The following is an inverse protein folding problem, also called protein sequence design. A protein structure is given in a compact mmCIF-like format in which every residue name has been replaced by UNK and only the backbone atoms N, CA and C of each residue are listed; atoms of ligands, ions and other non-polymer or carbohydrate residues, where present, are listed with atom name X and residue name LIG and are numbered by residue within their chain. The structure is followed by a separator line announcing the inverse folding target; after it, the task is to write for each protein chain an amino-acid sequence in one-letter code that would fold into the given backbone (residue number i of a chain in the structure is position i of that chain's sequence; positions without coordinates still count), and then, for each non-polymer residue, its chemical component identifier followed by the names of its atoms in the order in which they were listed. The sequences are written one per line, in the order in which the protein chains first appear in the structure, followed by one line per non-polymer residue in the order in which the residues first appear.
data_IF_790124717561
#
_entry.id   IF_790124717561
#
_cell.length_a   1.000
_cell.length_b   1.000
_cell.length_c   1.000
_cell.angle_alpha   90.00
_cell.angle_beta   90.00
_cell.angle_gamma   90.00
#
_symmetry.space_group_name_H-M   'P 1'
#
loop_
_entity.id
_entity.type
_entity.pdbx_description
1 polymer ?
#
# COMPACT_ATOMS: atom_id res chain seq x y z
N UNK A 1 -19.29 -12.71 -34.02
CA UNK A 1 -17.98 -11.67 -34.61
C UNK A 1 -17.22 -11.30 -33.95
N UNK A 2 -16.12 -11.44 -33.24
CA UNK A 2 -15.33 -10.33 -32.52
C UNK A 2 -14.33 -9.57 -33.25
N UNK A 3 -14.40 -8.37 -32.76
CA UNK A 3 -13.64 -7.41 -33.54
C UNK A 3 -12.64 -6.85 -32.90
N UNK A 4 -10.98 -6.16 -33.04
CA UNK A 4 -10.41 -5.88 -32.36
C UNK A 4 -9.19 -5.30 -33.47
N UNK A 5 -8.87 -4.08 -32.60
CA UNK A 5 -7.23 -3.86 -33.60
C UNK A 5 -6.24 -4.94 -33.44
N UNK A 6 -6.11 -5.32 -32.20
CA UNK A 6 -4.37 -6.56 -31.81
C UNK A 6 -5.76 -7.37 -31.32
N UNK A 7 -5.86 -8.69 -32.27
CA UNK A 7 -6.70 -9.70 -30.98
C UNK A 7 -6.24 -9.92 -30.18
N UNK A 8 -4.76 -10.28 -29.81
CA UNK A 8 -4.16 -10.92 -28.89
C UNK A 8 -4.02 -10.33 -27.54
N UNK A 9 -4.53 -9.08 -27.97
CA UNK A 9 -4.77 -8.00 -26.72
C UNK A 9 -6.17 -8.01 -25.71
N UNK A 10 -7.14 -8.45 -26.84
CA UNK A 10 -8.64 -8.95 -26.06
C UNK A 10 -7.92 -9.19 -24.60
N UNK A 11 -7.46 -10.44 -24.43
CA UNK A 11 -7.41 -11.06 -22.84
C UNK A 11 -6.64 -10.40 -21.97
N UNK A 12 -6.35 -10.68 -20.71
CA UNK A 12 -5.92 -10.27 -19.71
C UNK A 12 -4.74 -10.99 -19.63
N UNK A 13 -4.37 -12.06 -19.58
CA UNK A 13 -3.52 -13.21 -19.77
C UNK A 13 -3.88 -14.40 -20.60
N UNK A 14 -2.69 -15.33 -21.00
CA UNK A 14 -2.94 -16.31 -22.31
C UNK A 14 -3.33 -17.08 -21.71
N UNK A 15 -4.27 -17.49 -20.70
CA UNK A 15 -5.58 -18.31 -20.33
C UNK A 15 -6.79 -18.11 -20.65
N UNK A 16 -6.97 -17.11 -20.39
CA UNK A 16 -8.15 -16.16 -20.78
C UNK A 16 -7.91 -15.82 -22.33
N UNK A 17 -7.03 -16.20 -23.02
CA UNK A 17 -6.73 -15.83 -24.30
C UNK A 17 -7.14 -16.99 -25.49
N UNK A 18 -6.82 -18.17 -24.44
CA UNK A 18 -6.86 -19.95 -25.42
C UNK A 18 -8.54 -19.98 -24.68
N UNK A 19 -8.98 -19.41 -23.67
CA UNK A 19 -10.26 -19.67 -23.31
C UNK A 19 -10.93 -18.63 -24.10
N UNK A 20 -11.02 -17.47 -24.54
CA UNK A 20 -11.53 -17.31 -26.17
C UNK A 20 -11.60 -17.34 -27.19
N UNK A 21 -10.57 -18.28 -27.29
CA UNK A 21 -10.66 -19.13 -28.65
C UNK A 21 -11.45 -20.65 -28.53
N UNK A 22 -11.32 -21.14 -27.65
CA UNK A 22 -12.77 -21.94 -27.40
C UNK A 22 -13.72 -21.66 -27.01
N UNK A 23 -14.07 -20.67 -26.57
CA UNK A 23 -15.50 -20.19 -26.76
C UNK A 23 -15.73 -19.29 -28.09
N UNK A 24 -15.18 -19.14 -28.81
CA UNK A 24 -15.79 -18.69 -30.22
C UNK A 24 -15.45 -19.95 -31.44
N UNK A 25 -14.47 -21.00 -31.45
CA UNK A 25 -14.79 -22.04 -31.92
C UNK A 25 -15.61 -22.67 -31.19
N UNK A 26 -16.28 -22.99 -30.24
CA UNK A 26 -17.67 -23.44 -29.57
C UNK A 26 -18.63 -22.91 -30.65
N UNK A 27 -18.45 -21.53 -30.61
CA UNK A 27 -20.19 -20.62 -30.80
C UNK A 27 -19.86 -20.34 -32.70
N UNK A 28 -18.76 -20.80 -33.33
CA UNK A 28 -18.95 -20.56 -34.77
C UNK A 28 -18.86 -19.12 -34.85
N UNK A 29 -17.74 -18.35 -33.91
CA UNK A 29 -17.81 -16.89 -33.99
C UNK A 29 -16.36 -16.60 -34.59
N UNK A 30 -16.59 -16.01 -35.81
CA UNK A 30 -15.10 -15.49 -36.01
C UNK A 30 -14.22 -14.59 -35.26
N UNK A 31 -12.93 -14.28 -35.23
CA UNK A 31 -12.25 -13.16 -35.17
C UNK A 31 -11.30 -12.74 -36.01
N UNK A 32 -11.46 -11.21 -36.04
CA UNK A 32 -10.82 -10.22 -36.97
C UNK A 32 -10.00 -9.18 -36.64
N UNK A 33 -9.16 -8.90 -36.75
CA UNK A 33 -8.14 -7.88 -36.77
C UNK A 33 -7.63 -7.22 -37.74
N UNK A 34 -6.85 -6.07 -37.60
CA UNK A 34 -6.14 -5.46 -39.28
C UNK A 34 -5.44 -6.54 -39.92
N UNK A 35 -5.28 -7.32 -39.73
CA UNK A 35 -4.49 -8.33 -40.50
C UNK A 35 -5.55 -9.37 -41.08
N UNK A 36 -6.86 -9.76 -40.74
CA UNK A 36 -7.47 -10.51 -41.11
C UNK A 36 -8.53 -11.10 -40.35
N UNK A 37 -9.83 -11.89 -40.38
CA UNK A 37 -10.73 -12.55 -40.29
C UNK A 37 -9.95 -14.17 -39.98
N UNK A 38 -10.12 -14.88 -38.46
CA UNK A 38 -9.85 -15.91 -38.58
C UNK A 38 -11.01 -17.02 -37.87
N UNK A 39 -10.88 -18.02 -38.53
CA UNK A 39 -11.90 -18.49 -37.63
C UNK A 39 -11.37 -20.04 -36.89
N UNK A 40 -11.72 -19.86 -35.54
CA UNK A 40 -10.68 -20.31 -34.66
C UNK A 40 -11.06 -22.10 -34.34
N UNK A 41 -12.31 -22.51 -35.28
CA UNK A 41 -12.42 -23.83 -35.59
C UNK A 41 -11.49 -24.72 -36.68
N UNK A 42 -10.79 -23.39 -37.42
CA UNK A 42 -10.02 -23.85 -38.29
C UNK A 42 -8.09 -23.80 -37.59
N UNK A 43 -7.67 -25.20 -38.42
CA UNK A 43 -6.30 -25.57 -37.43
C UNK A 43 -5.56 -24.04 -37.93
N UNK A 44 -5.48 -24.28 -39.19
CA UNK A 44 -4.62 -22.83 -38.97
C UNK A 44 -4.64 -21.59 -38.99
N UNK A 45 -6.00 -21.13 -38.51
CA UNK A 45 -5.88 -19.83 -38.08
C UNK A 45 -5.68 -19.89 -36.35
N UNK A 46 -5.90 -21.01 -36.29
CA UNK A 46 -6.33 -20.99 -34.56
C UNK A 46 -4.50 -21.70 -34.37
N UNK A 47 -3.62 -22.24 -35.20
CA UNK A 47 -2.24 -21.95 -34.65
C UNK A 47 -1.93 -20.81 -35.04
N UNK A 48 -1.94 -20.17 -35.67
CA UNK A 48 -1.95 -18.42 -35.88
C UNK A 48 -2.43 -17.65 -34.95
N UNK A 49 -3.57 -17.41 -34.66
CA UNK A 49 -3.95 -16.61 -33.36
C UNK A 49 -3.34 -17.63 -32.41
N UNK A 50 -2.83 -18.40 -31.87
CA UNK A 50 -2.09 -18.99 -31.08
C UNK A 50 -0.48 -18.36 -31.02
N UNK A 51 -0.04 -18.48 -31.78
CA UNK A 51 1.34 -17.67 -32.29
C UNK A 51 1.19 -16.09 -31.44
N UNK A 52 0.11 -15.60 -32.31
CA UNK A 52 -0.41 -13.91 -31.80
C UNK A 52 -0.27 -13.85 -30.74
N UNK A 53 -1.18 -14.47 -29.56
CA UNK A 53 -1.00 -14.69 -28.30
C UNK A 53 0.02 -14.90 -27.65
N UNK A 54 1.32 -16.09 -27.97
CA UNK A 54 2.94 -15.92 -27.33
C UNK A 54 3.14 -14.70 -27.75
N UNK A 55 3.35 -14.15 -29.14
CA UNK A 55 4.15 -12.85 -29.22
C UNK A 55 3.67 -11.43 -28.59
N UNK A 56 2.18 -11.58 -28.14
CA UNK A 56 1.75 -10.58 -27.29
C UNK A 56 2.32 -10.80 -26.09
N UNK A 57 2.49 -11.36 -25.54
CA UNK A 57 2.76 -12.06 -24.13
C UNK A 57 4.62 -11.90 -23.65
N UNK A 58 5.34 -12.39 -25.21
CA UNK A 58 6.50 -11.98 -25.35
C UNK A 58 6.94 -10.51 -25.45
N UNK A 59 6.12 -9.87 -26.32
CA UNK A 59 6.45 -8.47 -26.62
C UNK A 59 6.51 -7.46 -25.16
N UNK A 60 5.02 -7.62 -24.58
CA UNK A 60 4.70 -7.02 -22.96
C UNK A 60 5.94 -7.45 -22.14
N UNK A 61 6.83 -8.71 -22.09
CA UNK A 61 7.75 -8.63 -21.58
C UNK A 61 9.22 -7.83 -22.04
N UNK A 62 9.28 -7.76 -23.04
CA UNK A 62 10.04 -6.88 -23.63
C UNK A 62 10.08 -5.68 -23.25
N UNK A 63 8.85 -4.72 -23.26
CA UNK A 63 8.40 -3.79 -23.16
C UNK A 63 8.31 -3.24 -21.65
N UNK A 64 8.46 -4.22 -20.83
CA UNK A 64 8.01 -4.44 -19.24
C UNK A 64 9.62 -3.94 -17.93
N UNK A 65 10.60 -4.68 -19.13
CA UNK A 65 11.84 -4.87 -18.74
C UNK A 65 12.99 -3.38 -18.25
N UNK A 66 12.94 -2.67 -19.57
CA UNK A 66 13.52 -1.63 -18.97
C UNK A 66 12.84 -0.24 -18.53
N UNK A 67 11.81 -0.54 -18.41
CA UNK A 67 10.84 0.32 -17.72
C UNK A 67 10.84 0.10 -16.16
N UNK A 68 10.90 -1.05 -15.53
CA UNK A 68 11.01 -1.46 -14.53
C UNK A 68 12.64 -1.10 -14.04
N UNK A 69 13.06 -1.77 -14.89
CA UNK A 69 14.79 -1.02 -14.72
C UNK A 69 14.83 0.70 -14.52
N UNK A 70 14.21 1.24 -15.21
CA UNK A 70 14.13 3.13 -15.26
C UNK A 70 14.02 3.26 -14.24
N UNK A 71 12.65 2.57 -13.23
CA UNK A 71 11.88 3.06 -12.37
C UNK A 71 12.77 2.60 -10.59
N UNK A 72 13.42 1.39 -11.06
CA UNK A 72 14.12 0.89 -9.96
C UNK A 72 15.95 1.98 -9.94
N UNK A 73 15.67 2.12 -11.35
CA UNK A 73 17.28 3.41 -11.08
C UNK A 73 16.84 5.11 -10.42
N UNK A 74 15.66 4.95 -10.89
CA UNK A 74 15.23 6.24 -10.23
C UNK A 74 14.80 6.23 -8.81
N UNK A 75 14.84 5.12 -8.28
CA UNK A 75 14.33 4.80 -6.88
C UNK A 75 15.75 4.96 -6.02
N UNK A 76 16.72 4.45 -6.70
CA UNK A 76 18.09 4.28 -6.07
C UNK A 76 18.65 5.44 -5.64
N UNK A 77 18.38 6.50 -6.57
CA UNK A 77 18.74 7.98 -6.65
C UNK A 77 17.65 8.52 -5.76
N UNK A 78 16.57 7.88 -5.29
CA UNK A 78 15.84 8.94 -4.51
C UNK A 78 14.66 9.73 -5.46
N UNK A 79 15.34 9.58 -7.00
CA UNK A 79 14.48 10.66 -7.73
C UNK A 79 13.10 10.14 -8.16
N UNK A 80 12.28 9.06 -7.75
CA UNK A 80 11.19 8.39 -8.27
C UNK A 80 10.02 9.52 -7.68
N UNK A 81 9.21 9.99 -7.79
CA UNK A 81 8.35 10.60 -7.60
C UNK A 81 6.95 9.13 -7.45
N UNK A 82 6.77 9.47 -5.99
CA UNK A 82 5.71 8.61 -5.42
C UNK A 82 4.61 9.27 -4.39
N UNK A 83 3.37 9.36 -4.32
CA UNK A 83 2.16 9.70 -3.33
C UNK A 83 3.01 9.93 -2.20
N UNK A 84 3.04 11.39 -1.93
CA UNK A 84 3.53 11.91 -0.67
C UNK A 84 2.17 11.37 0.40
N UNK A 85 2.69 11.39 1.80
CA UNK A 85 1.75 11.55 2.70
C UNK A 85 1.58 12.95 2.58
N UNK A 86 0.43 13.22 4.30
CA UNK A 86 -0.18 14.22 4.58
C UNK A 86 1.12 14.73 5.06
N UNK A 87 1.45 16.17 4.97
CA UNK A 87 3.15 17.01 5.78
C UNK A 87 3.79 17.04 4.75
N UNK A 88 3.53 16.72 3.43
CA UNK A 88 4.60 17.17 2.30
C UNK A 88 4.41 17.65 0.99
N UNK A 89 4.78 17.84 0.35
CA UNK A 89 4.62 18.44 -0.60
C UNK A 89 5.81 18.82 -1.77
N UNK A 90 5.68 18.28 -2.80
CA UNK A 90 6.83 18.07 -3.88
C UNK A 90 7.17 19.98 -4.52
N UNK A 91 8.39 20.23 -4.33
CA UNK A 91 8.48 21.48 -4.80
C UNK A 91 8.55 21.98 -6.12
N UNK A 92 8.65 23.16 -6.52
CA UNK A 92 9.04 23.03 -8.04
C UNK A 92 9.97 22.44 -8.72
N UNK A 93 11.13 22.06 -7.93
CA UNK A 93 12.11 21.28 -8.49
C UNK A 93 11.96 19.59 -8.26
N UNK A 94 11.05 19.56 -7.77
CA UNK A 94 10.39 18.34 -7.42
C UNK A 94 11.43 17.35 -6.45
N UNK A 95 11.76 18.19 -5.31
CA UNK A 95 12.64 18.09 -4.02
C UNK A 95 11.41 17.88 -2.86
N UNK A 96 11.28 16.64 -2.12
CA UNK A 96 10.20 16.53 -0.90
C UNK A 96 10.56 17.98 -0.02
N UNK A 97 9.57 18.96 0.51
CA UNK A 97 9.33 19.65 1.15
C UNK A 97 8.58 19.50 2.50
N UNK A 98 8.38 19.76 3.49
CA UNK A 98 7.51 20.55 4.50
C UNK A 98 6.19 20.85 3.96
N UNK A 99 4.93 20.26 3.78
CA UNK A 99 4.14 20.98 3.59
C UNK A 99 4.12 22.82 4.26
N UNK A 100 3.87 23.90 3.33
CA UNK A 100 3.59 25.11 3.28
C UNK A 100 2.37 25.52 4.25
N UNK A 101 1.57 24.69 4.45
CA UNK A 101 0.09 24.92 5.76
C UNK A 101 1.05 24.83 6.96
N UNK A 102 0.99 25.81 7.64
CA UNK A 102 1.34 25.50 9.55
C UNK A 102 0.75 24.95 9.91
N UNK A 103 -0.55 25.10 9.90
CA UNK A 103 -1.73 24.17 10.44
C UNK A 103 -1.17 22.93 10.09
N UNK A 104 -0.96 22.03 9.15
CA UNK A 104 -0.98 21.43 8.52
C UNK A 104 0.75 20.64 9.45
N UNK A 105 1.49 21.79 9.49
CA UNK A 105 2.59 21.06 10.14
C UNK A 105 2.90 21.35 11.63
N UNK A 106 1.60 22.26 11.98
CA UNK A 106 2.04 21.95 13.92
C UNK A 106 0.86 20.95 13.97
N UNK A 107 -0.17 20.18 13.50
CA UNK A 107 -0.91 19.01 13.63
C UNK A 107 -0.13 17.77 13.99
N UNK A 108 0.86 17.33 12.90
CA UNK A 108 1.93 16.39 12.85
C UNK A 108 2.60 17.06 13.57
N UNK A 109 3.40 18.06 13.83
CA UNK A 109 4.58 17.98 15.50
C UNK A 109 3.96 17.35 16.42
N UNK A 110 2.35 18.18 16.39
CA UNK A 110 1.57 17.87 18.19
C UNK A 110 1.11 16.22 18.32
N UNK A 111 1.16 15.68 17.02
CA UNK A 111 1.00 14.50 17.25
C UNK A 111 2.43 13.59 17.02
N UNK A 112 3.45 13.44 16.83
CA UNK A 112 4.58 13.34 17.26
C UNK A 112 4.83 13.54 18.49
N UNK A 113 4.92 14.70 19.35
CA UNK A 113 5.21 15.44 20.67
C UNK A 113 4.33 13.90 21.46
N UNK A 114 3.26 14.68 21.33
CA UNK A 114 2.06 13.84 21.85
C UNK A 114 2.13 11.85 22.08
N UNK A 115 2.89 11.50 20.89
CA UNK A 115 3.42 10.27 20.63
C UNK A 115 4.35 9.64 21.67
N UNK A 116 5.54 11.10 21.30
CA UNK A 116 6.74 11.08 22.13
C UNK A 116 6.05 11.38 24.17
N UNK A 117 5.48 11.32 24.27
CA UNK A 117 4.86 11.50 25.72
C UNK A 117 3.78 10.63 26.45
N UNK A 118 3.70 10.08 25.40
CA UNK A 118 2.45 8.59 25.95
C UNK A 118 3.33 7.33 25.18
N UNK A 119 4.17 6.98 24.64
CA UNK A 119 4.22 5.77 24.16
C UNK A 119 3.14 5.27 23.41
N UNK A 120 2.03 5.93 23.54
CA UNK A 120 0.79 4.86 22.36
C UNK A 120 -0.32 5.27 21.65
N UNK A 121 -0.28 4.92 20.56
CA UNK A 121 -1.02 5.24 19.60
C UNK A 121 -2.72 5.65 20.50
N UNK A 122 -3.07 4.96 20.80
CA UNK A 122 -4.40 4.98 21.43
C UNK A 122 -4.51 6.08 22.59
N UNK A 123 -3.83 6.12 23.22
CA UNK A 123 -3.61 7.51 24.20
C UNK A 123 -3.29 8.81 23.59
N UNK A 124 -2.61 8.50 22.35
CA UNK A 124 -2.76 9.82 21.10
C UNK A 124 -3.95 10.09 20.70
N UNK A 125 -4.67 9.14 20.07
CA UNK A 125 -6.10 9.27 19.93
C UNK A 125 -6.76 9.76 20.63
N UNK A 126 -7.24 9.52 21.66
CA UNK A 126 -7.41 9.99 23.19
C UNK A 126 -7.62 11.22 23.57
N UNK A 127 -6.37 11.50 23.51
CA UNK A 127 -6.15 13.25 23.49
C UNK A 127 -6.35 14.22 22.72
N UNK A 128 -6.05 13.47 21.36
CA UNK A 128 -6.74 14.74 20.48
C UNK A 128 -8.16 14.63 20.20
N UNK A 129 -8.75 13.76 20.52
CA UNK A 129 -10.71 13.01 20.84
C UNK A 129 -11.22 14.66 22.10
N UNK A 130 -9.91 14.05 23.56
CA UNK A 130 -10.83 15.17 24.20
C UNK A 130 -10.21 16.32 23.75
N UNK A 131 -9.37 17.11 23.14
CA UNK A 131 -9.07 18.20 23.06
C UNK A 131 -9.97 18.76 21.85
N UNK A 132 -10.88 17.56 21.28
CA UNK A 132 -11.49 18.37 19.91
C UNK A 132 -10.67 18.59 18.70
N UNK A 133 -9.54 18.52 18.48
CA UNK A 133 -8.76 18.62 17.61
C UNK A 133 -8.45 17.76 16.23
N UNK A 134 -9.17 18.04 15.45
CA UNK A 134 -9.23 17.88 14.29
C UNK A 134 -7.57 17.98 13.74
N UNK A 135 -7.75 16.86 12.74
CA UNK A 135 -6.25 15.82 11.86
C UNK A 135 -6.25 15.98 10.48
N UNK A 136 -5.33 16.30 9.87
CA UNK A 136 -5.29 16.66 8.58
C UNK A 136 -5.27 15.37 7.21
N UNK A 137 -6.21 15.06 6.71
CA UNK A 137 -6.32 13.54 6.19
C UNK A 137 -6.00 14.17 4.50
N UNK A 138 -5.34 13.71 3.91
CA UNK A 138 -5.02 13.37 2.46
C UNK A 138 -6.13 12.45 1.49
N UNK A 139 -6.81 12.77 0.82
CA UNK A 139 -7.81 12.16 0.00
C UNK A 139 -6.61 11.29 -0.55
N UNK A 140 -7.06 9.82 -0.78
CA UNK A 140 -6.63 9.09 -1.97
C UNK A 140 -7.85 8.33 -2.97
N UNK A 141 -8.96 9.33 -3.67
CA UNK A 141 -9.75 9.08 -4.53
C UNK A 141 -10.28 9.92 -5.31
N UNK A 142 -10.76 9.23 -6.19
CA UNK A 142 -11.58 10.82 -7.51
C UNK A 142 -13.09 10.60 -6.46
N UNK A 143 -13.38 12.03 -6.74
CA UNK A 143 -13.12 12.87 -7.47
C UNK A 143 -11.52 13.97 -6.51
N UNK A 144 -11.99 13.93 -5.05
CA UNK A 144 -10.85 14.68 -4.25
C UNK A 144 -9.47 14.20 -4.40
N UNK A 145 -8.73 14.18 -4.97
CA UNK A 145 -7.73 13.24 -5.16
C UNK A 145 -6.94 14.44 -4.89
N UNK A 146 -5.85 14.76 -3.62
CA UNK A 146 -5.14 15.40 -3.12
C UNK A 146 -5.82 16.32 -2.27
N UNK A 147 -7.33 16.72 -1.90
CA UNK A 147 -7.81 17.19 -1.02
C UNK A 147 -7.60 17.22 0.51
N UNK A 148 -7.23 18.09 1.09
CA UNK A 148 -6.73 18.21 2.23
C UNK A 148 -8.03 18.09 3.22
N UNK A 149 -8.97 17.41 3.76
CA UNK A 149 -9.53 17.16 4.52
C UNK A 149 -9.45 17.02 6.23
N UNK A 150 -9.59 17.90 7.55
CA UNK A 150 -9.71 17.95 8.70
C UNK A 150 -10.94 17.13 9.25
N UNK A 151 -10.37 16.22 9.52
CA UNK A 151 -11.50 15.06 10.19
C UNK A 151 -10.51 14.48 11.94
N UNK A 152 -11.41 13.99 12.80
CA UNK A 152 -10.95 13.18 13.98
C UNK A 152 -9.50 12.10 13.52
N UNK A 153 -8.77 12.35 14.48
CA UNK A 153 -7.69 11.52 14.44
C UNK A 153 -8.33 10.12 14.27
N UNK A 154 -7.72 8.89 13.96
CA UNK A 154 -8.44 7.49 14.06
C UNK A 154 -7.40 6.63 14.06
N UNK A 155 -7.12 5.67 15.16
CA UNK A 155 -6.41 4.18 15.73
C UNK A 155 -5.36 3.86 14.31
N UNK A 156 -6.05 4.01 13.20
CA UNK A 156 -5.51 3.04 12.03
C UNK A 156 -4.37 3.91 11.33
N UNK A 157 -5.53 5.44 11.25
CA UNK A 157 -4.55 6.55 10.61
C UNK A 157 -2.88 6.82 11.59
N UNK A 158 -3.08 7.03 12.76
CA UNK A 158 -2.59 7.09 13.19
C UNK A 158 -0.78 6.02 13.20
N UNK A 159 -1.04 4.99 13.29
CA UNK A 159 -0.39 3.74 12.95
C UNK A 159 0.44 3.92 11.62
N UNK A 160 -0.61 4.12 10.57
CA UNK A 160 -0.03 4.50 9.18
C UNK A 160 1.22 5.36 9.30
N UNK A 161 0.84 6.01 10.55
CA UNK A 161 1.83 7.83 10.20
C UNK A 161 2.92 7.42 10.90
N UNK A 162 3.32 6.74 12.23
CA UNK A 162 4.37 6.50 12.74
C UNK A 162 4.75 5.37 12.47
N UNK A 163 4.40 4.20 11.49
CA UNK A 163 5.40 3.19 10.99
C UNK A 163 5.43 3.90 9.05
N UNK A 164 5.46 5.22 8.86
CA UNK A 164 6.01 5.77 7.57
C UNK A 164 7.43 6.34 7.91
N UNK A 165 8.69 5.86 7.37
CA UNK A 165 9.63 5.97 7.46
C UNK A 165 9.88 7.51 6.93
N UNK A 166 8.95 8.11 5.98
CA UNK A 166 9.58 9.41 5.10
C UNK A 166 9.17 10.84 6.20
N UNK A 167 8.43 10.28 7.49
CA UNK A 167 8.40 11.53 8.63
C UNK A 167 9.36 11.27 9.16
N UNK A 168 10.36 10.39 9.13
CA UNK A 168 11.72 10.51 9.55
C UNK A 168 12.95 10.93 8.28
N UNK A 169 12.13 11.48 7.66
CA UNK A 169 12.86 12.08 6.16
C UNK A 169 13.66 11.31 5.19
N UNK A 170 13.27 9.98 5.36
CA UNK A 170 13.48 8.62 4.65
C UNK A 170 12.99 8.35 3.19
N UNK A 171 13.26 8.44 2.22
CA UNK A 171 12.89 7.68 0.82
C UNK A 171 13.07 6.10 1.13
N UNK A 172 11.69 5.50 0.81
CA UNK A 172 11.85 4.32 0.93
C UNK A 172 10.74 3.52 -0.05
N UNK A 173 11.42 2.67 -1.13
CA UNK A 173 10.54 1.88 -2.12
C UNK A 173 10.47 0.79 -1.84
N UNK A 174 9.88 0.09 -2.80
CA UNK A 174 8.83 -1.84 -2.56
C UNK A 174 8.95 -2.09 -0.93
N UNK A 175 8.45 -1.12 -0.38
CA UNK A 175 8.21 -1.52 1.48
C UNK A 175 6.57 -2.93 1.27
N UNK A 176 6.00 -3.18 -0.02
CA UNK A 176 4.69 -3.96 -0.27
C UNK A 176 5.15 -4.82 -1.48
N UNK A 177 4.79 -5.95 -1.39
CA UNK A 177 4.52 -7.10 -2.42
C UNK A 177 3.14 -7.44 -2.74
N UNK A 178 2.97 -7.35 -3.81
CA UNK A 178 1.55 -8.03 -4.57
C UNK A 178 1.70 -9.99 -4.73
N UNK A 179 1.24 -10.38 -3.83
CA UNK A 179 0.89 -11.82 -3.98
C UNK A 179 0.03 -12.36 -3.84
N UNK A 180 -0.20 -13.42 -4.89
CA UNK A 180 -1.72 -13.77 -5.11
C UNK A 180 -1.81 -15.13 -3.91
N UNK A 181 -3.25 -14.81 -3.76
CA UNK A 181 -3.78 -15.59 -2.56
C UNK A 181 -4.16 -17.15 -2.98
N UNK A 182 -3.62 -17.73 -1.51
CA UNK A 182 -3.81 -19.30 -2.34
C UNK A 182 -4.83 -20.17 -3.51
N UNK A 183 -5.97 -19.30 -3.31
CA UNK A 183 -7.01 -19.64 -4.86
C UNK A 183 -6.95 -19.28 -5.92
N UNK A 184 -5.73 -18.54 -6.15
CA UNK A 184 -5.12 -17.99 -7.47
C UNK A 184 -6.54 -17.09 -7.69
N UNK A 185 -7.72 -16.26 -7.20
CA UNK A 185 -8.48 -15.52 -7.78
C UNK A 185 -8.24 -14.28 -7.23
N UNK A 186 -7.64 -13.94 -5.89
CA UNK A 186 -7.41 -12.53 -5.58
C UNK A 186 -5.72 -12.24 -5.70
N UNK A 187 -5.85 -10.71 -5.33
CA UNK A 187 -4.56 -10.67 -4.72
C UNK A 187 -3.78 -9.75 -3.75
N UNK A 188 -3.13 -10.21 -2.80
CA UNK A 188 -3.30 -9.95 -1.77
C UNK A 188 -1.64 -9.16 -1.68
N UNK A 189 -1.31 -7.77 -1.01
CA UNK A 189 -0.46 -6.91 -0.75
C UNK A 189 0.12 -6.84 0.56
N UNK A 190 1.23 -7.97 0.40
CA UNK A 190 2.01 -8.08 1.86
C UNK A 190 2.88 -7.16 2.15
N UNK A 191 3.32 -6.59 3.73
CA UNK A 191 4.06 -5.45 3.85
C UNK A 191 5.36 -6.23 4.04
N UNK A 192 6.64 -6.04 3.41
CA UNK A 192 7.89 -6.01 3.55
C UNK A 192 8.60 -5.88 5.00
N UNK A 193 9.29 -6.81 5.12
CA UNK A 193 10.22 -6.72 6.36
C UNK A 193 11.28 -5.40 5.69
N UNK A 194 11.84 -4.84 6.86
CA UNK A 194 12.93 -3.74 6.39
C UNK A 194 13.90 -4.11 5.43
N UNK A 195 14.66 -5.26 5.67
CA UNK A 195 15.71 -5.86 4.96
C UNK A 195 15.51 -5.74 3.80
N UNK A 196 14.19 -6.20 3.26
CA UNK A 196 13.83 -6.74 2.08
C UNK A 196 13.35 -5.57 0.88
N UNK A 197 13.65 -4.34 1.54
CA UNK A 197 12.95 -2.96 0.64
C UNK A 197 13.86 -2.95 0.12
N UNK A 198 13.65 -2.77 -1.09
CA UNK A 198 14.21 -1.78 -2.47
C UNK A 198 15.40 -1.04 -2.42
N UNK A 199 14.83 -0.76 -1.88
CA UNK A 199 15.54 1.25 -1.76
C UNK A 199 14.85 1.71 -0.06
N UNK A 200 16.15 1.97 0.76
CA UNK A 200 16.15 3.21 1.27
C UNK A 200 17.16 4.00 1.63
N UNK A 201 16.95 4.82 1.57
CA UNK A 201 17.73 6.55 1.65
C UNK A 201 17.17 7.44 2.55
N UNK A 202 17.90 7.08 4.04
CA UNK A 202 18.16 8.43 4.84
C UNK A 202 18.07 9.28 4.64
N UNK A 203 17.80 10.35 5.21
CA UNK A 203 17.96 12.10 5.38
C UNK A 203 17.78 12.20 3.61
N UNK A 204 17.20 11.95 3.22
CA UNK A 204 16.41 12.29 1.36
C UNK A 204 16.14 14.05 1.48
N UNK A 205 15.10 14.29 2.90
CA UNK A 205 14.35 15.27 2.92
C UNK A 205 14.08 15.26 4.34
N UNK A 206 13.58 16.44 4.19
CA UNK A 206 13.39 16.82 6.37
C UNK A 206 12.59 16.01 6.77
N UNK A 207 12.54 15.89 8.01
CA UNK A 207 11.65 14.83 8.54
C UNK A 207 11.09 16.13 9.37
N UNK A 208 9.82 15.30 9.66
CA UNK A 208 9.29 15.85 11.36
C UNK A 208 9.67 15.29 12.07
N UNK A 209 10.32 14.00 12.80
CA UNK A 209 11.19 13.32 13.56
C UNK A 209 12.91 13.19 13.48
N UNK A 210 13.79 12.62 13.92
CA UNK A 210 14.66 12.25 13.28
C UNK A 210 14.34 10.59 13.16
N UNK A 211 15.66 10.18 12.55
CA UNK A 211 15.60 8.64 12.40
C UNK A 211 15.85 7.84 13.51
N UNK A 212 16.72 8.24 14.33
CA UNK A 212 17.47 7.77 15.89
C UNK A 212 15.56 7.90 16.40
N UNK A 213 14.49 9.17 16.58
CA UNK A 213 13.44 8.65 16.77
C UNK A 213 12.38 7.53 16.45
N UNK A 214 12.27 7.79 14.62
CA UNK A 214 11.47 6.66 14.07
C UNK A 214 11.84 5.47 14.51
N UNK A 215 12.83 5.20 14.84
CA UNK A 215 13.76 3.58 14.99
C UNK A 215 13.11 3.71 16.46
N UNK A 216 13.42 4.72 17.04
CA UNK A 216 12.74 4.29 19.00
C UNK A 216 10.88 4.10 18.77
N UNK A 217 10.28 4.94 18.27
CA UNK A 217 8.96 4.93 17.91
C UNK A 217 8.69 3.52 17.76
N UNK A 218 9.18 2.55 16.43
CA UNK A 218 9.19 1.31 16.01
C UNK A 218 9.03 0.61 17.01
N UNK A 219 10.47 0.56 18.07
CA UNK A 219 10.27 -0.54 19.36
C UNK A 219 9.35 -0.37 20.43
N UNK A 220 8.86 1.08 20.24
CA UNK A 220 7.96 1.34 21.77
C UNK A 220 6.44 0.84 21.09
N UNK A 221 6.20 0.49 19.15
CA UNK A 221 4.86 0.42 18.81
C UNK A 221 4.69 -1.58 19.27
N UNK A 222 6.47 -2.21 18.38
CA UNK A 222 6.69 -3.48 18.59
C UNK A 222 6.49 -4.04 20.34
N UNK A 223 6.59 -3.17 21.20
CA UNK A 223 6.84 -4.12 22.95
C UNK A 223 5.36 -3.69 23.05
N UNK A 224 4.45 -2.54 22.50
CA UNK A 224 3.12 -2.63 22.65
C UNK A 224 2.23 -3.78 22.34
N UNK A 225 2.58 -3.59 20.88
CA UNK A 225 2.13 -5.09 20.49
C UNK A 225 2.39 -6.48 21.22
N UNK A 226 3.35 -6.28 21.43
CA UNK A 226 3.72 -7.87 22.06
C UNK A 226 3.36 -7.76 23.63
N UNK A 227 3.05 -6.33 24.25
CA UNK A 227 2.29 -6.45 26.00
C UNK A 227 0.93 -6.80 25.18
N UNK A 228 0.20 -6.37 24.32
CA UNK A 228 -1.03 -6.66 24.05
C UNK A 228 -1.33 -8.06 23.76
N UNK A 229 -0.26 -8.39 22.72
CA UNK A 229 -0.95 -10.53 22.94
C UNK A 229 -0.66 -10.74 23.93
N UNK A 230 0.62 -10.78 24.53
CA UNK A 230 0.61 -11.61 26.04
C UNK A 230 0.17 -11.54 26.87
N UNK A 231 -0.80 -10.98 26.99
CA UNK A 231 -2.26 -10.13 27.94
C UNK A 231 -1.38 -9.84 29.15
N UNK A 232 -0.12 -9.17 29.21
CA UNK A 232 0.59 -8.36 30.32
C UNK A 232 0.41 -7.15 30.82
N UNK A 233 -0.12 -6.07 29.12
CA UNK A 233 -0.82 -5.24 29.35
C UNK A 233 -2.28 -4.89 30.04
N UNK A 234 -2.80 -5.91 29.61
CA UNK A 234 -4.82 -6.13 30.07
C UNK A 234 -4.27 -6.23 31.87
N UNK A 235 -3.96 -5.58 32.40
CA UNK A 235 -4.22 -5.88 34.67
C UNK A 235 -3.35 -5.53 34.67
N UNK A 236 -2.28 -4.52 34.36
CA UNK A 236 -0.90 -4.09 35.51
C UNK A 236 -1.73 -2.72 35.64
N UNK A 237 -2.89 -2.06 35.69
CA UNK A 237 -3.50 -1.05 36.07
C UNK A 237 -5.02 -1.37 36.06
N UNK A 238 -5.63 -1.48 37.45
CA UNK A 238 -7.23 -0.96 37.36
C UNK A 238 -7.69 0.03 36.06
N UNK A 239 -8.47 -0.82 35.36
CA UNK A 239 -9.37 0.01 34.31
C UNK A 239 -10.62 0.20 35.35
N UNK A 240 -11.08 1.39 35.32
CA UNK A 240 -12.52 1.65 35.53
C UNK A 240 -13.50 1.33 34.95
N UNK A 241 -14.18 0.10 34.76
CA UNK A 241 -15.10 -0.69 34.30
C UNK A 241 -15.88 -1.22 35.60
N UNK A 242 -17.17 -1.67 35.15
CA UNK A 242 -18.17 -2.16 35.85
C UNK A 242 -18.39 -3.38 36.16
N UNK A 243 -17.34 -4.11 36.06
CA UNK A 243 -16.77 -5.66 36.23
C UNK A 243 -16.12 -5.67 37.18
N UNK A 244 -16.49 -6.73 37.68
CA UNK A 244 -15.91 -7.54 39.21
C UNK A 244 -15.16 -7.98 38.86
N UNK A 245 -14.47 -8.86 37.75
CA UNK A 245 -13.32 -9.65 37.35
C UNK A 245 -12.69 -9.60 35.89
N UNK A 246 -12.86 -8.04 35.77
CA UNK A 246 -12.05 -7.29 34.83
C UNK A 246 -10.70 -7.71 34.48
N UNK A 247 -10.26 -8.12 33.56
CA UNK A 247 -8.84 -8.98 33.84
C UNK A 247 -8.30 -9.63 34.52
N UNK A 248 -9.08 -10.58 35.11
CA UNK A 248 -8.97 -11.78 36.24
C UNK A 248 -9.21 -13.16 36.01
N UNK A 249 -10.37 -13.42 35.10
CA UNK A 249 -10.89 -14.67 34.16
C UNK A 249 -10.15 -14.78 33.06
N UNK A 250 -9.76 -16.32 33.20
CA UNK A 250 -8.95 -16.64 31.52
C UNK A 250 -10.23 -18.04 31.51
N UNK A 251 -9.90 -18.29 30.06
CA UNK A 251 -10.98 -19.35 29.76
C UNK A 251 -10.16 -20.93 29.66
N UNK A 252 -10.35 -21.42 30.33
CA UNK A 252 -9.75 -23.03 30.76
C UNK A 252 -9.43 -23.49 30.05
N UNK A 253 -10.14 -23.50 28.73
CA UNK A 253 -9.70 -24.34 27.50
C UNK A 253 -9.20 -23.78 26.52
N UNK A 254 -9.31 -22.87 26.17
CA UNK A 254 -8.24 -21.86 25.15
C UNK A 254 -7.32 -20.98 25.53
N UNK A 255 -7.18 -20.29 26.73
CA UNK A 255 -6.55 -19.53 27.66
C UNK A 255 -6.64 -18.23 26.82
N UNK A 256 -7.92 -18.15 26.38
CA UNK A 256 -8.54 -16.83 26.09
C UNK A 256 -9.20 -16.46 26.53
N UNK A 257 -8.79 -14.87 27.29
CA UNK A 257 -9.35 -13.69 27.98
C UNK A 257 -10.67 -13.34 27.61
#
# INVERSE_FOLDING_TARGET
MVLGLEVSRLARNNADWQRLLELCALSGSLIADEDGVYDPAHFNDRLLLGLKGTISEAELHVLKAPLLGGLLNKARRGELAVPLPVGFVYDAAGAVTLDPDRQIQYAMRMLFDTFRQTGSANATVRRFQREGLPFPHRMRGTPDRGEIRWLPLEHPRILHILHNPRYAGAFAFGRTRIARTKDLKSTTQIHLAREDWMVLIKDAHAGYISWEEFERNQVTLKQNLAAYASGASRGALPREGSALLQGHAICGRCGSR
#
